data_IF_522128474801
#
_entry.id   IF_522128474801
#
_cell.length_a   1.000
_cell.length_b   1.000
_cell.length_c   1.000
_cell.angle_alpha   90.00
_cell.angle_beta   90.00
_cell.angle_gamma   90.00
#
_symmetry.space_group_name_H-M   'P 1'
#
loop_
_entity.id
_entity.type
_entity.pdbx_description
1 polymer ?
#
# COMPACT_ATOMS: atom_id res chain seq x y z
N UNK A 1 3.19 -9.47 -7.25
CA UNK A 1 4.55 -9.82 -7.26
C UNK A 1 4.29 -10.56 -8.69
N UNK A 2 3.67 -10.91 -9.36
CA UNK A 2 3.42 -11.53 -10.47
C UNK A 2 4.27 -11.14 -11.94
N UNK A 3 4.10 -9.48 -11.51
CA UNK A 3 4.55 -9.28 -13.01
C UNK A 3 6.13 -8.84 -12.34
N UNK A 4 6.89 -8.29 -11.33
CA UNK A 4 7.85 -8.46 -10.96
C UNK A 4 8.76 -9.84 -11.42
N UNK A 5 7.93 -11.10 -10.54
CA UNK A 5 8.79 -12.28 -11.53
C UNK A 5 8.81 -12.61 -12.59
N UNK A 6 7.64 -12.01 -13.46
CA UNK A 6 7.91 -12.58 -14.85
C UNK A 6 9.10 -11.07 -15.91
N UNK A 7 9.28 -10.29 -14.77
CA UNK A 7 10.20 -9.55 -15.52
C UNK A 7 11.45 -10.07 -15.04
N UNK A 8 11.91 -10.72 -14.11
CA UNK A 8 13.29 -11.15 -13.23
C UNK A 8 13.17 -12.75 -14.18
N UNK A 9 12.35 -13.39 -14.31
CA UNK A 9 12.64 -14.48 -15.43
C UNK A 9 12.58 -14.56 -16.62
N UNK A 10 11.68 -13.78 -17.17
CA UNK A 10 11.97 -13.27 -18.77
C UNK A 10 13.67 -12.26 -19.07
N UNK A 11 14.22 -11.94 -18.29
CA UNK A 11 15.08 -11.17 -18.32
C UNK A 11 15.86 -11.67 -19.08
N UNK A 12 16.52 -13.40 -19.41
CA UNK A 12 17.42 -13.89 -19.60
C UNK A 12 17.15 -14.37 -21.01
N UNK A 13 15.36 -14.51 -21.19
CA UNK A 13 15.08 -15.40 -22.67
C UNK A 13 14.27 -14.63 -23.22
N UNK A 14 13.84 -13.55 -23.12
CA UNK A 14 12.89 -13.36 -23.52
C UNK A 14 13.30 -11.54 -24.04
N UNK A 15 13.47 -11.14 -25.49
CA UNK A 15 14.37 -9.70 -25.87
C UNK A 15 13.34 -8.69 -25.58
N UNK A 16 11.85 -9.21 -25.54
CA UNK A 16 11.11 -8.16 -25.62
C UNK A 16 11.31 -7.49 -23.63
N UNK A 17 11.30 -8.38 -23.20
CA UNK A 17 11.69 -8.18 -21.28
C UNK A 17 12.66 -7.83 -21.20
N UNK A 18 13.75 -7.89 -21.61
CA UNK A 18 15.33 -7.40 -21.42
C UNK A 18 14.85 -5.82 -22.34
N UNK A 19 14.96 -5.53 -23.14
CA UNK A 19 14.34 -4.26 -23.65
C UNK A 19 13.84 -3.40 -22.42
N UNK A 20 12.55 -3.65 -21.91
CA UNK A 20 12.10 -3.22 -21.49
C UNK A 20 13.05 -2.48 -19.87
N UNK A 21 13.01 -4.14 -18.89
CA UNK A 21 14.22 -4.16 -18.25
C UNK A 21 15.35 -2.86 -17.85
N UNK A 22 15.62 -2.54 -19.53
CA UNK A 22 17.41 -1.92 -19.53
C UNK A 22 16.55 -0.98 -19.84
N UNK A 23 15.50 -0.66 -20.50
CA UNK A 23 15.10 0.90 -20.96
C UNK A 23 14.48 1.81 -20.17
N UNK A 24 14.05 1.15 -18.84
CA UNK A 24 13.15 1.66 -18.03
C UNK A 24 13.87 1.66 -16.36
N UNK A 25 13.42 2.14 -15.84
CA UNK A 25 13.79 2.92 -14.43
C UNK A 25 12.39 2.18 -13.43
N UNK A 26 12.35 0.95 -12.68
CA UNK A 26 10.89 0.12 -12.77
C UNK A 26 10.66 -0.02 -11.19
N UNK A 27 10.02 1.02 -10.48
CA UNK A 27 9.20 0.83 -8.96
C UNK A 27 8.89 0.01 -9.07
N UNK A 28 9.15 -0.65 -7.78
CA UNK A 28 7.95 -1.65 -7.31
C UNK A 28 7.61 -1.78 -5.98
N UNK A 29 6.86 -1.62 -5.43
CA UNK A 29 6.42 -1.25 -3.41
C UNK A 29 5.51 -2.76 -3.28
N UNK A 30 6.41 -3.59 -3.13
CA UNK A 30 5.22 -4.98 -2.77
C UNK A 30 4.26 -5.02 -1.48
N UNK A 31 4.08 -4.03 -0.98
CA UNK A 31 3.45 -4.00 0.10
C UNK A 31 2.93 -2.71 0.45
N UNK A 32 2.34 -1.99 -0.01
CA UNK A 32 2.33 -0.26 0.18
C UNK A 32 2.06 -0.01 1.49
N UNK A 33 0.78 -0.91 2.78
CA UNK A 33 0.25 -0.83 4.12
C UNK A 33 0.47 -2.18 4.83
N UNK A 34 1.77 -2.57 4.85
CA UNK A 34 1.89 -3.56 6.24
C UNK A 34 1.15 -3.94 6.94
N UNK A 35 0.87 -2.63 7.95
CA UNK A 35 0.21 -2.60 9.56
C UNK A 35 -1.14 -3.21 8.95
N UNK A 36 -1.66 -2.68 7.86
CA UNK A 36 -2.78 -3.12 7.27
C UNK A 36 -3.42 -4.32 7.05
N UNK A 37 -2.05 -5.16 6.02
CA UNK A 37 -2.09 -6.38 5.84
C UNK A 37 -2.02 -7.07 6.92
N UNK A 38 -1.04 -7.27 7.93
CA UNK A 38 -1.03 -7.61 9.42
C UNK A 38 -2.74 -7.59 10.40
N UNK A 39 -3.24 -6.33 10.32
CA UNK A 39 -4.24 -6.78 11.07
C UNK A 39 -5.32 -7.25 10.14
N UNK A 40 -4.99 -7.32 8.83
CA UNK A 40 -6.18 -8.28 7.97
C UNK A 40 -6.48 -9.61 8.07
N UNK A 41 -5.53 -10.18 8.02
CA UNK A 41 -4.46 -11.17 8.17
C UNK A 41 -4.67 -11.75 9.87
N UNK A 42 -4.54 -10.68 11.07
CA UNK A 42 -4.85 -11.58 12.21
C UNK A 42 -5.68 -11.53 13.22
N UNK A 43 -6.46 -10.03 13.20
CA UNK A 43 -7.15 -9.26 14.26
C UNK A 43 -8.51 -9.26 13.39
N UNK A 44 -8.50 -8.15 12.38
CA UNK A 44 -9.93 -8.54 11.78
C UNK A 44 -9.64 -7.81 10.57
N UNK A 45 -10.91 -8.28 9.45
CA UNK A 45 -10.77 -7.75 8.07
C UNK A 45 -11.20 -6.43 7.66
N UNK A 46 -11.87 -5.95 8.59
CA UNK A 46 -12.40 -4.15 8.70
C UNK A 46 -11.47 -3.54 9.14
N UNK A 47 -10.18 -4.24 9.50
CA UNK A 47 -9.12 -2.84 10.03
C UNK A 47 -7.85 -2.69 8.72
N UNK A 48 -7.91 -3.81 8.00
CA UNK A 48 -6.61 -3.68 6.84
C UNK A 48 -7.03 -2.82 6.18
N UNK A 49 -7.44 -1.93 5.88
CA UNK A 49 -7.80 -1.28 5.05
C UNK A 49 -6.60 0.44 5.53
N UNK A 50 -6.23 0.87 6.63
CA UNK A 50 -5.81 1.95 7.28
C UNK A 50 -4.37 1.29 7.89
N UNK A 51 -3.87 2.45 7.86
CA UNK A 51 -2.22 1.57 8.86
C UNK A 51 -2.55 1.98 10.44
N UNK A 52 -1.69 1.63 11.05
CA UNK A 52 -0.75 1.11 11.86
C UNK A 52 -1.10 2.65 13.10
N UNK A 53 -1.22 3.88 12.88
CA UNK A 53 -0.89 5.03 13.01
C UNK A 53 -2.05 5.49 14.24
N UNK A 54 -1.55 5.46 15.55
CA UNK A 54 -1.92 5.86 16.95
C UNK A 54 -2.52 7.56 16.28
N UNK A 55 -3.81 7.91 16.25
CA UNK A 55 -4.08 9.31 15.53
C UNK A 55 -4.35 10.22 17.05
N UNK A 56 -4.66 9.11 18.25
CA UNK A 56 -5.32 9.86 19.63
C UNK A 56 -3.69 10.20 20.36
N UNK A 57 -2.45 9.40 20.43
CA UNK A 57 -1.80 9.31 21.22
C UNK A 57 -2.34 8.37 22.87
N UNK A 58 -3.49 7.46 22.44
CA UNK A 58 -4.05 7.04 23.76
C UNK A 58 -2.77 5.25 23.54
N UNK A 59 -2.37 5.04 22.93
CA UNK A 59 -1.22 3.35 22.74
C UNK A 59 -2.08 2.43 22.25
N UNK A 60 -3.39 2.67 22.30
CA UNK A 60 -4.37 1.44 22.03
C UNK A 60 -4.81 1.66 20.40
N UNK A 61 -4.93 0.84 19.50
CA UNK A 61 -5.16 1.08 18.19
C UNK A 61 -6.98 0.75 17.93
N UNK A 62 -7.77 1.60 17.58
CA UNK A 62 -9.44 1.74 17.65
C UNK A 62 -9.52 1.93 16.43
N UNK A 63 -11.18 2.02 16.00
CA UNK A 63 -11.41 2.24 14.84
C UNK A 63 -11.62 3.78 14.12
N UNK A 64 -11.25 4.57 15.27
CA UNK A 64 -10.70 6.07 15.01
C UNK A 64 -9.55 6.00 14.58
N UNK A 65 -8.56 5.31 14.67
CA UNK A 65 -6.89 5.48 14.36
C UNK A 65 -6.34 4.79 12.78
N UNK A 66 -5.79 5.01 12.79
CA UNK A 66 -4.84 4.78 11.45
C UNK A 66 -5.33 5.97 10.24
N UNK A 67 -4.92 5.71 8.99
CA UNK A 67 -4.75 6.51 7.83
C UNK A 67 -4.61 5.44 6.57
N UNK A 68 -6.03 5.81 5.92
CA UNK A 68 -6.27 5.47 4.88
C UNK A 68 -5.33 5.51 3.66
N UNK A 69 -4.55 4.91 3.23
CA UNK A 69 -3.10 5.68 2.19
C UNK A 69 -3.82 5.97 1.26
N UNK A 70 -5.34 5.39 0.63
CA UNK A 70 -5.34 5.77 -0.44
C UNK A 70 -6.72 7.19 -1.05
N UNK A 71 -6.65 7.23 0.50
CA UNK A 71 -7.22 8.86 0.88
C UNK A 71 -6.81 9.57 1.29
N UNK A 72 -5.38 9.95 1.70
CA UNK A 72 -4.13 10.65 1.51
C UNK A 72 -3.98 11.51 0.34
N UNK A 73 -4.24 11.57 -0.26
CA UNK A 73 -3.09 12.25 -1.74
C UNK A 73 -4.02 13.63 -1.81
N UNK A 74 -3.03 14.22 -2.68
CA UNK A 74 -3.76 16.07 -2.46
C UNK A 74 -4.94 16.31 -2.67
N UNK A 75 -4.97 15.08 -4.45
CA UNK A 75 -6.19 15.70 -4.84
C UNK A 75 -7.56 15.20 -4.30
N UNK A 76 -8.49 16.42 -4.48
CA UNK A 76 -9.40 15.98 -3.27
C UNK A 76 -9.93 15.78 -1.81
N UNK A 77 -8.13 16.05 -0.97
CA UNK A 77 -7.95 15.32 0.20
C UNK A 77 -9.40 15.84 1.01
N UNK A 78 -9.68 14.83 1.69
CA UNK A 78 -10.93 15.67 2.99
C UNK A 78 -12.14 15.39 2.15
N UNK A 79 -12.46 15.35 1.15
CA UNK A 79 -13.30 15.34 0.37
C UNK A 79 -14.56 14.16 1.12
N UNK A 80 -13.90 13.24 1.50
CA UNK A 80 -14.87 11.91 1.99
C UNK A 80 -15.08 12.17 3.65
N UNK A 81 -14.55 13.25 4.22
CA UNK A 81 -14.89 13.57 5.53
C UNK A 81 -13.90 13.18 6.66
N UNK A 82 -13.86 13.24 7.84
CA UNK A 82 -12.39 12.58 8.47
C UNK A 82 -12.63 11.44 8.50
N UNK A 83 -13.28 10.66 8.27
CA UNK A 83 -12.82 9.03 8.36
C UNK A 83 -12.28 8.46 6.96
N UNK A 84 -12.37 9.11 6.16
CA UNK A 84 -11.36 8.87 4.78
C UNK A 84 -10.00 9.15 5.11
N UNK A 85 -9.83 10.50 5.40
CA UNK A 85 -8.36 11.15 5.39
C UNK A 85 -7.97 12.09 6.73
N UNK A 86 -7.67 10.89 7.57
CA UNK A 86 -6.67 11.78 8.30
C UNK A 86 -5.57 11.78 8.32
N UNK A 87 -4.61 12.74 8.94
CA UNK A 87 -2.95 12.89 8.86
C UNK A 87 -2.87 13.12 10.53
#
# INVERSE_FOLDING_TARGET
LDVVQRLLEGYADDPAVRRRVDGLEIWCVPLVNPDGNYYYMHRSRAAGRKNGRDNDGDGALSVWDGVDLNRNYPFMWGALGELGSRS
#
